data_IF_454853314589
#
_entry.id   IF_454853314589
#
_cell.length_a   1.000
_cell.length_b   1.000
_cell.length_c   1.000
_cell.angle_alpha   90.00
_cell.angle_beta   90.00
_cell.angle_gamma   90.00
#
_symmetry.space_group_name_H-M   'P 1'
#
loop_
_entity.id
_entity.type
_entity.pdbx_description
1 polymer ?
#
# COMPACT_ATOMS: atom_id res chain seq x y z
N UNK A 1 31.00 -5.23 -11.62
CA UNK A 1 30.00 -4.76 -12.19
C UNK A 1 28.73 -6.03 -12.93
N UNK A 2 29.40 -6.55 -13.90
CA UNK A 2 28.51 -7.63 -14.51
C UNK A 2 27.69 -9.01 -14.17
N UNK A 3 29.10 -9.36 -13.03
CA UNK A 3 29.07 -10.85 -12.54
C UNK A 3 27.76 -10.67 -10.80
N UNK A 4 27.36 -9.62 -10.71
CA UNK A 4 26.43 -9.66 -9.85
C UNK A 4 25.09 -9.11 -10.36
N UNK A 5 24.47 -8.98 -11.56
CA UNK A 5 23.52 -9.06 -12.46
C UNK A 5 23.39 -10.38 -12.85
N UNK A 6 24.35 -11.03 -13.41
CA UNK A 6 23.90 -12.93 -13.80
C UNK A 6 23.68 -13.63 -12.57
N UNK A 7 23.96 -13.15 -11.35
CA UNK A 7 23.80 -13.85 -10.58
C UNK A 7 22.46 -13.68 -9.47
N UNK A 8 21.87 -12.32 -9.63
CA UNK A 8 20.63 -11.89 -9.15
C UNK A 8 19.55 -12.65 -10.36
N UNK A 9 19.86 -12.58 -12.32
CA UNK A 9 19.38 -12.85 -13.13
C UNK A 9 18.50 -14.38 -12.88
N UNK A 10 20.15 -15.12 -12.57
CA UNK A 10 19.15 -16.71 -12.63
C UNK A 10 19.33 -17.17 -11.04
N UNK A 11 19.07 -16.30 -9.79
CA UNK A 11 18.58 -16.87 -8.92
C UNK A 11 16.98 -16.42 -8.80
N UNK A 12 16.82 -15.25 -9.66
CA UNK A 12 15.05 -15.05 -9.91
C UNK A 12 14.11 -16.20 -11.03
N UNK A 13 14.88 -16.58 -11.81
CA UNK A 13 14.54 -17.45 -12.95
C UNK A 13 14.22 -18.55 -11.83
N UNK A 14 15.32 -19.43 -11.04
CA UNK A 14 15.06 -20.42 -10.54
C UNK A 14 13.92 -20.51 -9.12
N UNK A 15 13.78 -18.99 -8.57
CA UNK A 15 12.93 -18.37 -7.76
C UNK A 15 11.69 -18.86 -8.12
N UNK A 16 11.38 -18.43 -9.57
CA UNK A 16 9.83 -18.72 -9.98
C UNK A 16 9.36 -20.18 -10.57
N UNK A 17 10.52 -20.57 -11.05
CA UNK A 17 10.05 -22.15 -11.11
C UNK A 17 10.25 -22.82 -10.20
N UNK A 18 11.11 -22.58 -8.99
CA UNK A 18 10.56 -23.45 -7.72
C UNK A 18 9.37 -22.97 -6.90
N UNK A 19 8.67 -21.84 -7.14
CA UNK A 19 7.35 -21.17 -6.86
C UNK A 19 6.47 -22.08 -7.57
N UNK A 20 6.22 -21.89 -9.09
CA UNK A 20 5.10 -22.83 -9.62
C UNK A 20 5.84 -24.03 -9.14
N UNK A 21 6.44 -24.96 -9.22
CA UNK A 21 6.52 -26.87 -8.90
C UNK A 21 5.68 -26.34 -7.57
N UNK A 22 6.34 -25.69 -6.40
CA UNK A 22 5.49 -25.82 -5.00
C UNK A 22 4.31 -25.30 -4.68
N UNK A 23 3.57 -24.55 -5.82
CA UNK A 23 2.14 -23.84 -5.86
C UNK A 23 1.35 -25.08 -6.71
N UNK A 24 1.86 -25.66 -7.38
CA UNK A 24 1.34 -27.31 -7.76
C UNK A 24 0.81 -28.25 -7.00
N UNK A 25 2.21 -28.54 -6.44
CA UNK A 25 2.57 -29.84 -5.20
C UNK A 25 1.35 -29.78 -4.84
N UNK A 26 1.16 -28.43 -3.58
CA UNK A 26 0.23 -28.32 -2.62
C UNK A 26 -1.23 -28.25 -2.50
N UNK A 27 -1.60 -28.13 -4.39
CA UNK A 27 -3.07 -27.84 -4.95
C UNK A 27 -3.14 -26.34 -4.53
N UNK A 28 -2.28 -25.37 -5.17
CA UNK A 28 -2.42 -23.53 -4.44
C UNK A 28 -3.96 -23.02 -5.06
N UNK A 29 -3.72 -23.24 -6.72
CA UNK A 29 -4.61 -22.94 -7.76
C UNK A 29 -6.17 -23.60 -7.02
N UNK A 30 -6.45 -24.61 -6.55
CA UNK A 30 -7.56 -25.07 -6.18
C UNK A 30 -8.23 -24.30 -5.00
N UNK A 31 -6.90 -24.37 -3.82
CA UNK A 31 -7.08 -23.79 -2.69
C UNK A 31 -7.54 -22.26 -2.55
N UNK A 32 -7.38 -21.34 -4.01
CA UNK A 32 -7.40 -20.20 -4.22
C UNK A 32 -8.46 -19.93 -4.84
N UNK A 33 -8.99 -20.93 -5.64
CA UNK A 33 -10.37 -20.62 -6.42
C UNK A 33 -11.64 -21.21 -5.33
N UNK A 34 -10.92 -22.07 -4.39
CA UNK A 34 -11.99 -22.07 -3.36
C UNK A 34 -12.55 -20.68 -2.35
N UNK A 35 -11.61 -19.97 -2.68
CA UNK A 35 -11.91 -18.30 -2.06
C UNK A 35 -12.73 -17.50 -2.85
N UNK A 36 -13.09 -17.97 -4.20
CA UNK A 36 -14.04 -17.66 -5.30
C UNK A 36 -15.13 -17.81 -5.00
N UNK A 37 -15.40 -19.09 -4.60
CA UNK A 37 -16.98 -19.90 -4.35
C UNK A 37 -17.79 -18.85 -3.48
N UNK A 38 -19.15 -18.90 -3.75
CA UNK A 38 -20.12 -18.10 -3.07
C UNK A 38 -20.55 -18.93 -1.58
N UNK A 39 -20.62 -17.80 -0.92
CA UNK A 39 -21.05 -18.04 0.60
C UNK A 39 -22.13 -18.97 0.94
N UNK A 40 -21.64 -20.31 1.05
CA UNK A 40 -22.24 -21.52 1.32
C UNK A 40 -21.64 -22.66 0.56
N UNK A 41 -20.51 -22.82 0.14
CA UNK A 41 -19.94 -24.00 0.01
C UNK A 41 -19.04 -24.25 1.03
N UNK A 42 -19.28 -25.48 1.66
CA UNK A 42 -18.49 -25.77 2.91
C UNK A 42 -16.76 -25.06 2.96
N UNK A 43 -16.32 -24.99 2.09
CA UNK A 43 -14.93 -24.95 2.09
C UNK A 43 -14.27 -23.82 2.74
N UNK A 44 -14.78 -23.59 3.32
CA UNK A 44 -14.53 -22.26 4.33
C UNK A 44 -12.37 -22.58 4.28
N UNK A 45 -12.25 -21.74 3.57
CA UNK A 45 -10.72 -21.30 3.55
C UNK A 45 -10.41 -20.10 5.43
N UNK A 46 -9.92 -20.16 6.24
CA UNK A 46 -9.65 -19.95 7.21
C UNK A 46 -8.24 -18.69 7.05
N UNK A 47 -8.09 -17.57 7.76
CA UNK A 47 -7.22 -16.67 7.52
C UNK A 47 -6.12 -17.11 7.74
N UNK A 48 -6.14 -17.94 8.87
CA UNK A 48 -4.38 -18.62 9.43
C UNK A 48 -3.97 -19.79 7.86
N UNK A 49 -4.75 -20.08 7.11
CA UNK A 49 -4.48 -20.68 5.88
C UNK A 49 -4.18 -19.64 5.19
N UNK A 50 -4.80 -18.78 4.89
CA UNK A 50 -4.38 -17.81 4.18
C UNK A 50 -3.05 -17.37 3.80
N UNK A 51 -2.89 -16.24 5.28
CA UNK A 51 -1.64 -16.06 5.69
C UNK A 51 -0.29 -16.92 5.20
N UNK A 52 -0.78 -17.97 5.92
CA UNK A 52 0.05 -19.25 5.97
C UNK A 52 1.15 -19.04 4.21
N UNK A 53 -0.05 -19.69 3.56
CA UNK A 53 0.00 -19.15 1.92
C UNK A 53 0.96 -18.42 1.39
N UNK A 54 0.83 -17.06 1.63
CA UNK A 54 1.32 -16.27 1.88
C UNK A 54 2.52 -16.19 2.18
N UNK A 55 3.13 -16.70 3.54
CA UNK A 55 4.76 -16.67 3.65
C UNK A 55 5.32 -17.70 2.79
N UNK A 56 4.53 -18.84 2.45
CA UNK A 56 5.07 -20.10 1.70
C UNK A 56 5.81 -19.33 0.34
N UNK A 57 4.73 -18.97 -0.45
CA UNK A 57 4.61 -18.22 -1.69
C UNK A 57 6.01 -17.43 -1.59
N UNK A 58 5.67 -16.10 -0.92
CA UNK A 58 7.12 -14.95 -0.73
C UNK A 58 8.23 -15.69 -0.28
N UNK A 59 8.42 -16.88 0.56
CA UNK A 59 9.44 -17.25 1.65
C UNK A 59 10.04 -18.21 -0.27
N UNK A 60 9.13 -18.45 -1.04
CA UNK A 60 9.70 -19.28 -2.12
C UNK A 60 10.49 -18.16 -2.92
N UNK A 61 9.51 -17.47 -3.48
CA UNK A 61 10.08 -16.21 -4.47
C UNK A 61 11.24 -15.65 -4.06
N UNK A 62 11.96 -15.14 -2.56
CA UNK A 62 12.64 -14.77 -2.03
C UNK A 62 14.28 -16.03 -1.78
N UNK A 63 13.61 -17.36 -1.77
CA UNK A 63 14.65 -18.69 -1.45
C UNK A 63 14.43 -18.54 -0.06
N UNK A 64 14.24 -18.15 0.97
CA UNK A 64 14.10 -18.18 2.09
C UNK A 64 13.54 -18.99 2.90
N UNK A 65 14.66 -19.90 3.83
CA UNK A 65 14.16 -21.62 4.16
C UNK A 65 13.15 -21.56 5.27
N UNK A 66 12.71 -22.53 5.10
CA UNK A 66 11.43 -22.88 5.67
C UNK A 66 11.01 -22.00 7.08
N UNK A 67 11.51 -22.62 7.62
CA UNK A 67 12.03 -22.29 9.18
C UNK A 67 12.15 -20.75 9.69
N UNK A 68 12.27 -19.65 8.33
CA UNK A 68 12.42 -18.73 9.03
C UNK A 68 11.28 -17.38 7.46
N UNK A 69 10.49 -18.60 7.38
CA UNK A 69 9.55 -17.51 6.38
C UNK A 69 8.24 -16.89 7.72
N UNK A 70 7.85 -15.59 7.05
CA UNK A 70 6.77 -15.07 7.75
C UNK A 70 6.84 -13.16 7.22
N UNK A 71 6.22 -12.91 8.08
CA UNK A 71 5.84 -11.11 7.73
C UNK A 71 7.84 -10.52 8.67
N UNK A 72 8.11 -10.39 7.59
CA UNK A 72 9.20 -9.55 8.26
C UNK A 72 9.47 -8.17 7.35
N UNK A 73 8.52 -6.87 6.74
CA UNK A 73 8.46 -6.12 6.39
C UNK A 73 8.58 -4.73 7.33
N UNK A 74 9.16 -5.11 8.77
CA UNK A 74 9.13 -3.89 9.67
C UNK A 74 9.96 -2.70 9.38
N UNK A 75 10.83 -2.33 8.18
CA UNK A 75 11.91 -1.12 7.93
C UNK A 75 11.54 -1.17 6.17
N UNK A 76 10.39 -1.45 5.86
CA UNK A 76 9.75 -0.82 4.32
C UNK A 76 9.63 0.25 4.47
N UNK A 77 10.54 0.94 3.13
CA UNK A 77 10.30 2.34 2.48
C UNK A 77 9.91 2.25 0.95
N UNK A 78 8.69 2.82 0.57
CA UNK A 78 8.63 2.05 -0.74
C UNK A 78 9.30 3.73 -1.52
N UNK A 79 10.65 3.16 -2.21
CA UNK A 79 11.49 4.16 -3.07
C UNK A 79 10.62 4.25 -4.27
N UNK A 80 9.74 5.58 -4.58
CA UNK A 80 9.37 5.94 -5.96
C UNK A 80 10.82 6.64 -6.42
N UNK A 81 10.48 7.14 -8.01
CA UNK A 81 11.24 8.05 -8.72
C UNK A 81 11.65 9.66 -7.96
N UNK A 82 11.01 9.60 -7.01
CA UNK A 82 11.00 11.10 -6.32
C UNK A 82 11.05 11.02 -4.70
N UNK A 83 10.65 10.34 -3.94
CA UNK A 83 10.12 10.10 -2.61
C UNK A 83 10.41 8.79 -2.05
N UNK A 84 10.62 8.60 -0.46
CA UNK A 84 10.16 7.73 -0.08
C UNK A 84 8.93 7.09 0.88
N UNK A 85 8.14 6.68 0.31
CA UNK A 85 6.75 6.56 1.06
C UNK A 85 6.98 5.37 1.89
N UNK A 86 6.27 5.90 3.37
CA UNK A 86 5.72 5.32 4.20
C UNK A 86 4.54 4.18 3.89
N UNK A 87 5.35 2.92 4.49
CA UNK A 87 3.41 1.96 4.23
C UNK A 87 2.95 1.83 6.02
N UNK A 88 1.54 1.29 6.58
CA UNK A 88 1.12 1.07 7.63
C UNK A 88 2.20 0.75 8.45
N UNK A 89 2.26 0.69 9.81
CA UNK A 89 3.42 0.19 10.84
C UNK A 89 3.37 -1.66 10.88
N UNK A 90 4.38 -2.46 11.06
CA UNK A 90 4.36 -3.60 11.39
C UNK A 90 3.55 -4.52 11.97
N UNK A 91 3.12 -3.47 13.22
CA UNK A 91 2.16 -4.48 14.29
C UNK A 91 0.74 -4.21 13.20
N UNK A 92 0.60 -3.14 12.74
CA UNK A 92 -0.80 -3.28 11.86
C UNK A 92 -1.28 -3.76 10.97
N UNK A 93 -0.13 -4.37 10.13
CA UNK A 93 -0.47 -5.42 8.82
C UNK A 93 -1.12 -6.37 9.00
N UNK A 94 -1.03 -7.13 9.91
CA UNK A 94 -1.72 -8.33 10.22
C UNK A 94 -3.04 -8.53 10.29
N UNK A 95 -3.40 -7.08 11.08
CA UNK A 95 -4.78 -6.55 11.35
C UNK A 95 -5.82 -6.16 9.80
N UNK A 96 -4.71 -5.21 8.91
CA UNK A 96 -5.17 -5.15 7.90
C UNK A 96 -5.36 -6.17 7.09
N UNK A 97 -4.57 -7.33 6.92
CA UNK A 97 -4.22 -8.25 6.08
C UNK A 97 -5.72 -8.87 6.24
N UNK A 98 -6.40 -9.41 7.71
CA UNK A 98 -7.36 -10.00 8.25
C UNK A 98 -8.66 -9.20 7.32
N UNK A 99 -8.73 -7.72 8.00
CA UNK A 99 -9.63 -6.62 7.19
C UNK A 99 -10.04 -7.26 5.79
N UNK A 100 -9.09 -7.24 5.20
CA UNK A 100 -9.04 -7.63 3.85
C UNK A 100 -9.97 -9.13 3.33
N UNK A 101 -8.92 -10.01 3.72
CA UNK A 101 -9.64 -10.90 4.14
C UNK A 101 -10.91 -11.24 4.37
N UNK A 102 -11.69 -10.90 5.15
CA UNK A 102 -12.83 -10.82 6.22
C UNK A 102 -13.86 -10.08 4.86
N UNK A 103 -13.48 -9.26 4.10
CA UNK A 103 -14.11 -7.87 3.51
C UNK A 103 -14.33 -9.18 1.83
N UNK A 104 -13.12 -9.60 1.61
CA UNK A 104 -13.36 -10.48 0.64
C UNK A 104 -13.94 -11.61 0.79
N UNK A 105 -14.14 -12.63 1.66
CA UNK A 105 -15.27 -13.74 1.90
C UNK A 105 -16.37 -12.73 1.44
N UNK A 106 -16.87 -11.47 1.98
CA UNK A 106 -18.25 -11.12 1.96
C UNK A 106 -18.57 -9.88 0.58
N UNK A 107 -17.57 -10.04 -0.43
CA UNK A 107 -17.84 -9.23 -1.91
C UNK A 107 -18.95 -10.20 -2.70
N UNK A 108 -19.95 -9.42 -3.07
CA UNK A 108 -20.89 -9.42 -3.92
C UNK A 108 -20.40 -9.98 -5.26
N UNK A 109 -19.14 -9.41 -6.06
CA UNK A 109 -18.46 -9.25 -7.45
C UNK A 109 -17.28 -10.69 -6.85
N UNK A 110 -17.68 -11.96 -7.16
CA UNK A 110 -16.57 -12.86 -6.88
C UNK A 110 -15.32 -12.81 -7.00
N UNK A 111 -15.30 -12.10 -8.56
CA UNK A 111 -14.04 -11.54 -9.24
C UNK A 111 -13.15 -10.58 -8.94
N UNK A 112 -13.61 -9.63 -7.90
CA UNK A 112 -13.05 -8.45 -7.32
C UNK A 112 -12.20 -9.06 -6.44
N UNK A 113 -12.54 -10.47 -5.76
CA UNK A 113 -11.05 -11.06 -4.77
C UNK A 113 -9.78 -10.92 -5.41
N UNK A 114 -9.60 -11.26 -6.95
CA UNK A 114 -8.71 -11.47 -7.04
C UNK A 114 -7.64 -9.60 -7.63
N UNK A 115 -8.54 -8.84 -7.32
CA UNK A 115 -7.83 -7.82 -7.16
C UNK A 115 -7.44 -6.81 -5.85
N UNK A 116 -8.56 -7.30 -4.91
CA UNK A 116 -8.22 -6.77 -3.50
C UNK A 116 -7.20 -7.60 -2.94
N UNK A 117 -7.20 -8.86 -3.09
CA UNK A 117 -6.19 -9.40 -1.78
C UNK A 117 -5.03 -9.29 -2.19
N UNK A 118 -4.92 -9.18 -3.52
CA UNK A 118 -3.18 -8.65 -4.63
C UNK A 118 -3.01 -7.29 -3.88
N UNK A 119 -3.81 -6.36 -4.28
CA UNK A 119 -3.57 -4.78 -4.05
C UNK A 119 -3.03 -4.92 -2.59
N UNK A 120 -3.79 -5.63 -1.88
CA UNK A 120 -3.54 -4.76 -0.45
C UNK A 120 -2.47 -5.99 0.34
N UNK A 121 -1.81 -6.74 -0.11
CA UNK A 121 -0.79 -7.45 -0.21
C UNK A 121 0.44 -6.54 -0.51
N UNK A 122 0.27 -5.96 -1.67
CA UNK A 122 1.16 -4.87 -1.93
C UNK A 122 1.25 -3.63 -1.19
N UNK A 123 0.00 -3.09 -1.10
CA UNK A 123 -0.35 -1.97 -0.07
C UNK A 123 0.75 -2.10 1.18
N UNK A 124 0.40 -3.57 2.21
CA UNK A 124 1.10 -3.17 3.13
C UNK A 124 2.47 -3.59 3.69
N UNK A 125 2.76 -3.83 2.34
CA UNK A 125 4.44 -4.46 2.29
C UNK A 125 4.69 -5.62 3.71
N UNK A 126 4.39 -6.37 3.60
CA UNK A 126 4.28 -7.35 4.93
C UNK A 126 5.28 -8.14 4.99
N UNK A 127 6.27 -8.22 3.76
CA UNK A 127 7.61 -8.48 3.66
C UNK A 127 8.79 -7.76 3.68
N UNK A 128 9.99 -7.64 4.02
CA UNK A 128 10.77 -7.22 3.90
C UNK A 128 11.69 -6.60 2.08
N UNK A 129 10.67 -7.73 0.80
CA UNK A 129 11.38 -7.64 -0.04
C UNK A 129 10.25 -8.96 -0.97
N UNK A 130 9.83 -8.53 -1.93
CA UNK A 130 8.73 -9.36 -2.99
C UNK A 130 7.61 -9.40 -2.64
N UNK A 131 6.59 -8.43 -2.36
CA UNK A 131 5.43 -8.25 -1.93
C UNK A 131 4.92 -7.83 -3.60
N UNK A 132 5.60 -6.69 -4.70
CA UNK A 132 4.91 -7.23 -5.57
C UNK A 132 4.60 -8.35 -6.84
N UNK A 133 6.09 -9.49 -6.31
CA UNK A 133 5.60 -10.53 -6.82
C UNK A 133 5.03 -11.70 -6.15
N UNK A 134 4.46 -11.50 -4.70
CA UNK A 134 3.56 -12.38 -4.32
C UNK A 134 2.21 -11.96 -4.43
N UNK A 135 2.25 -10.04 -4.72
CA UNK A 135 0.88 -10.18 -5.41
C UNK A 135 0.19 -10.20 -6.63
N UNK A 136 0.82 -10.39 -7.50
CA UNK A 136 0.86 -11.23 -8.82
C UNK A 136 0.62 -12.58 -9.00
N UNK A 137 1.96 -13.18 -7.96
CA UNK A 137 1.29 -14.66 -7.93
C UNK A 137 -0.36 -14.89 -7.19
N UNK A 138 -0.27 -14.23 -6.33
CA UNK A 138 -1.83 -14.17 -5.75
C UNK A 138 -3.08 -14.02 -6.75
N UNK A 139 -2.84 -12.60 -7.77
CA UNK A 139 -3.64 -12.19 -8.66
C UNK A 139 -4.46 -13.74 -9.13
N UNK A 140 -3.14 -14.18 -10.03
CA UNK A 140 -2.60 -15.39 -10.87
C UNK A 140 -3.81 -16.27 -10.54
N UNK A 141 -3.17 -17.30 -9.12
CA UNK A 141 -4.30 -18.03 -8.00
C UNK A 141 -5.51 -17.91 -8.25
N UNK A 142 -6.16 -16.59 -8.14
CA UNK A 142 -7.44 -15.74 -8.22
C UNK A 142 -8.26 -15.68 -9.29
N UNK A 143 -7.42 -16.23 -10.68
CA UNK A 143 -8.08 -15.84 -11.57
C UNK A 143 -8.53 -17.25 -12.30
N UNK A 144 -9.60 -16.96 -13.72
CA UNK A 144 -9.74 -18.62 -13.85
C UNK A 144 -8.72 -18.45 -15.14
N UNK A 145 -8.05 -19.60 -15.81
CA UNK A 145 -7.23 -19.77 -17.05
C UNK A 145 -8.19 -20.97 -17.80
N UNK A 146 -8.42 -20.61 -19.22
CA UNK A 146 -8.65 -21.55 -19.96
C UNK A 146 -7.98 -22.84 -20.19
N UNK A 147 -6.91 -23.36 -19.42
CA UNK A 147 -5.75 -24.43 -19.50
C UNK A 147 -4.96 -24.39 -18.76
N UNK A 148 -4.86 -25.08 -17.73
CA UNK A 148 -3.11 -25.34 -16.55
C UNK A 148 -1.89 -24.62 -17.14
N UNK A 149 -1.78 -25.17 -18.83
CA UNK A 149 -0.56 -24.54 -19.14
C UNK A 149 -0.48 -23.04 -19.38
N UNK A 150 -1.71 -22.44 -19.94
CA UNK A 150 -2.38 -20.96 -19.90
C UNK A 150 -1.96 -20.36 -18.50
N UNK A 151 -2.60 -20.92 -17.55
CA UNK A 151 -2.14 -20.42 -15.78
C UNK A 151 -0.54 -20.75 -15.61
N UNK A 152 0.03 -21.73 -16.36
CA UNK A 152 1.84 -21.72 -15.89
C UNK A 152 2.54 -21.15 -16.21
N UNK A 153 1.88 -20.61 -17.94
CA UNK A 153 2.84 -19.58 -18.26
C UNK A 153 2.47 -18.06 -17.90
N UNK A 154 1.49 -17.63 -17.51
CA UNK A 154 0.67 -16.39 -16.85
C UNK A 154 1.76 -16.27 -15.73
N UNK A 155 1.40 -17.15 -14.86
CA UNK A 155 2.46 -17.57 -13.54
C UNK A 155 4.11 -17.28 -13.73
N UNK A 156 4.49 -17.71 -14.70
CA UNK A 156 6.43 -17.50 -15.23
C UNK A 156 6.45 -16.50 -14.98
N UNK A 157 5.73 -15.46 -16.23
CA UNK A 157 5.93 -14.61 -16.87
C UNK A 157 5.93 -13.44 -15.20
N UNK A 158 5.00 -13.19 -14.51
CA UNK A 158 4.75 -12.72 -13.13
C UNK A 158 5.32 -12.57 -12.14
N UNK A 159 5.93 -14.25 -11.82
CA UNK A 159 7.04 -14.18 -10.87
C UNK A 159 8.63 -14.05 -11.15
N UNK A 160 8.47 -13.85 -12.49
CA UNK A 160 9.96 -14.06 -13.03
C UNK A 160 10.77 -12.56 -13.18
N UNK A 161 11.74 -12.48 -13.51
CA UNK A 161 12.30 -10.86 -13.58
C UNK A 161 12.00 -9.42 -14.60
N UNK A 162 10.92 -9.92 -15.06
CA UNK A 162 10.41 -8.72 -16.02
C UNK A 162 8.93 -8.50 -15.64
N UNK A 163 8.77 -9.68 -14.97
CA UNK A 163 7.32 -9.57 -14.39
C UNK A 163 6.91 -8.54 -14.04
N UNK A 164 7.55 -7.31 -13.78
CA UNK A 164 6.78 -6.13 -13.57
C UNK A 164 6.25 -5.68 -14.43
N UNK A 165 6.80 -5.87 -15.67
CA UNK A 165 6.91 -5.25 -17.54
C UNK A 165 5.68 -5.85 -18.10
N UNK A 166 6.15 -7.42 -18.08
CA UNK A 166 5.85 -8.16 -18.84
C UNK A 166 3.78 -8.89 -18.20
N UNK A 167 3.37 -8.32 -16.77
CA UNK A 167 2.46 -9.30 -15.74
C UNK A 167 1.93 -7.88 -15.74
N UNK A 168 0.71 -8.36 -14.85
CA UNK A 168 -0.35 -7.23 -14.19
C UNK A 168 0.44 -6.16 -13.66
N UNK A 169 -0.02 -4.87 -13.67
CA UNK A 169 0.35 -3.67 -12.54
C UNK A 169 -0.84 -3.70 -11.08
N UNK A 170 -0.18 -4.89 -10.20
CA UNK A 170 -1.06 -4.34 -8.81
C UNK A 170 -0.84 -3.34 -7.58
N UNK A 171 0.38 -2.46 -8.59
CA UNK A 171 0.71 -1.14 -7.77
C UNK A 171 -0.35 -0.37 -7.01
N UNK A 172 -1.02 -0.40 -5.66
CA UNK A 172 -1.80 0.41 -5.25
C UNK A 172 -1.54 2.07 -5.30
N UNK A 173 -0.08 2.72 -5.90
CA UNK A 173 -0.36 3.76 -6.61
C UNK A 173 -1.17 4.21 -7.58
N UNK A 174 -1.99 3.38 -8.12
CA UNK A 174 -2.82 3.19 -9.34
C UNK A 174 -4.11 4.15 -8.87
N UNK A 175 -4.69 3.85 -7.84
CA UNK A 175 -5.42 5.03 -7.34
C UNK A 175 -5.14 5.91 -6.08
N UNK A 176 -4.03 6.06 -5.50
CA UNK A 176 -3.10 6.94 -4.22
C UNK A 176 -3.77 8.00 -4.35
N UNK A 177 -3.94 8.37 -5.32
CA UNK A 177 -4.55 10.44 -5.10
C UNK A 177 -5.66 10.18 -4.86
N UNK A 178 -6.16 9.48 -5.33
CA UNK A 178 -8.40 9.11 -5.39
C UNK A 178 -8.51 9.08 -3.98
N UNK A 179 -7.65 8.08 -2.88
CA UNK A 179 -7.69 7.96 -1.84
C UNK A 179 -6.95 8.86 -0.66
N UNK A 180 -6.48 9.37 -1.73
CA UNK A 180 -5.46 10.79 -0.23
C UNK A 180 -6.81 11.89 -0.54
N UNK A 181 -7.56 12.36 -1.93
CA UNK A 181 -8.04 13.27 -1.40
C UNK A 181 -9.35 13.03 -1.17
N UNK A 182 -9.92 12.13 -0.47
CA UNK A 182 -11.19 11.24 0.39
C UNK A 182 -10.30 11.85 1.66
N UNK A 183 -9.03 11.31 1.94
CA UNK A 183 -8.95 11.63 3.48
C UNK A 183 -8.31 12.78 3.69
N UNK A 184 -7.71 13.37 2.77
CA UNK A 184 -7.61 14.91 2.86
C UNK A 184 -8.96 15.83 3.31
N UNK A 185 -10.04 15.78 2.48
CA UNK A 185 -11.52 16.29 2.39
C UNK A 185 -11.86 15.68 3.84
N UNK A 186 -11.58 14.78 4.18
CA UNK A 186 -12.38 14.47 5.51
C UNK A 186 -11.37 15.17 7.05
N UNK A 187 -10.43 15.92 6.30
CA UNK A 187 -9.11 16.29 7.45
C UNK A 187 -9.40 18.15 7.27
N UNK A 188 -10.70 18.48 6.04
CA UNK A 188 -10.76 19.80 6.08
C UNK A 188 -10.29 20.42 5.25
N UNK A 189 -9.23 19.52 4.18
CA UNK A 189 -8.68 20.19 3.17
C UNK A 189 -9.45 20.60 1.68
N UNK A 190 -9.31 21.86 1.87
CA UNK A 190 -9.84 22.21 -0.18
C UNK A 190 -8.75 22.16 -0.64
N UNK A 191 -9.29 21.89 -2.22
CA UNK A 191 -8.38 21.49 -3.34
C UNK A 191 -8.37 23.00 -4.54
N UNK A 192 -7.35 23.34 -5.55
CA UNK A 192 -7.07 24.67 -5.68
C UNK A 192 -7.66 24.09 -7.13
N UNK A 193 -7.71 23.42 -7.78
CA UNK A 193 -7.43 22.77 -9.04
C UNK A 193 -8.13 21.56 -9.10
N UNK A 194 -9.37 21.25 -10.34
CA UNK A 194 -10.01 20.11 -10.39
C UNK A 194 -9.45 19.32 -11.53
N UNK A 195 -8.02 19.54 -11.73
CA UNK A 195 -7.36 18.52 -12.95
C UNK A 195 -6.05 18.35 -12.06
N UNK A 196 -5.62 19.34 -11.29
CA UNK A 196 -4.16 18.73 -10.27
C UNK A 196 -4.18 18.34 -9.00
N UNK A 197 -5.61 18.40 -8.63
CA UNK A 197 -5.79 18.11 -6.99
C UNK A 197 -4.94 18.82 -5.89
N UNK A 198 -4.52 19.53 -5.85
CA UNK A 198 -3.25 19.87 -5.11
C UNK A 198 -4.14 20.27 -3.72
N UNK A 199 -3.49 20.13 -2.86
CA UNK A 199 -4.42 20.43 -1.87
C UNK A 199 -3.77 21.81 -1.50
N UNK A 200 -4.87 22.62 -0.90
CA UNK A 200 -4.97 23.94 -0.58
C UNK A 200 -4.40 24.49 1.13
N UNK A 201 -3.33 24.88 1.13
CA UNK A 201 -3.10 24.93 2.30
C UNK A 201 -4.40 25.40 3.13
N UNK A 202 -4.91 25.18 4.68
CA UNK A 202 -5.86 25.62 5.73
C UNK A 202 -6.06 26.78 5.84
N UNK A 203 -7.37 27.52 6.07
CA UNK A 203 -7.60 28.64 5.92
C UNK A 203 -5.77 29.56 7.18
N UNK A 204 -5.91 30.36 6.82
CA UNK A 204 -4.56 31.15 7.72
C UNK A 204 -3.23 30.63 7.03
N UNK A 205 -3.45 29.62 6.55
CA UNK A 205 -2.04 28.76 6.58
C UNK A 205 -0.84 28.96 5.32
N UNK A 206 0.06 29.67 5.31
CA UNK A 206 1.40 29.78 4.52
C UNK A 206 2.12 28.63 3.77
N UNK A 207 1.98 27.87 4.92
CA UNK A 207 2.66 26.77 4.51
C UNK A 207 2.53 25.77 5.53
N UNK A 208 3.03 24.21 5.56
CA UNK A 208 2.42 23.36 6.64
C UNK A 208 3.48 23.14 7.59
N UNK A 209 4.88 23.14 7.46
CA UNK A 209 6.23 23.68 8.47
C UNK A 209 6.70 24.45 7.79
N UNK A 210 7.55 25.05 8.70
CA UNK A 210 8.55 26.25 8.61
C UNK A 210 9.80 25.66 8.02
N UNK A 211 10.92 26.74 7.65
CA UNK A 211 12.19 25.98 6.87
C UNK A 211 12.82 26.61 7.91
N UNK A 212 12.74 25.51 8.85
CA UNK A 212 13.95 25.42 10.49
C UNK A 212 14.74 24.17 10.49
N UNK A 213 16.42 24.05 11.28
CA UNK A 213 16.67 23.07 10.76
C UNK A 213 16.36 22.33 12.10
N UNK A 214 16.47 21.09 11.54
CA UNK A 214 15.90 19.95 12.86
C UNK A 214 17.02 19.32 13.92
N UNK A 215 16.94 19.42 14.97
CA UNK A 215 17.71 19.51 15.74
C UNK A 215 17.94 17.90 16.41
N UNK A 216 16.84 18.05 17.14
CA UNK A 216 16.41 16.31 18.24
C UNK A 216 16.02 15.23 16.95
N UNK A 217 16.08 14.18 18.18
CA UNK A 217 15.58 13.10 16.81
C UNK A 217 14.06 12.68 16.19
N UNK A 218 13.35 13.88 17.56
CA UNK A 218 12.09 13.30 16.69
C UNK A 218 11.86 14.76 15.70
N UNK A 219 12.32 15.83 16.00
CA UNK A 219 12.20 16.40 14.63
C UNK A 219 12.60 16.61 13.42
N UNK A 220 13.76 15.32 13.75
CA UNK A 220 14.67 14.86 11.98
C UNK A 220 14.13 13.87 11.99
N UNK A 221 13.12 13.34 12.83
CA UNK A 221 12.06 12.06 12.01
C UNK A 221 10.81 12.85 11.41
N UNK A 222 10.37 13.99 12.01
CA UNK A 222 9.25 14.48 11.78
C UNK A 222 9.26 15.06 10.13
N UNK A 223 10.46 15.55 9.90
CA UNK A 223 11.08 16.43 9.20
C UNK A 223 11.50 15.34 7.70
N UNK A 224 11.65 14.11 8.32
CA UNK A 224 11.79 13.41 6.99
C UNK A 224 10.46 12.79 6.50
N UNK A 225 9.61 12.63 8.18
CA UNK A 225 8.20 12.15 7.27
C UNK A 225 7.56 13.06 6.47
N UNK A 226 7.94 14.88 6.78
CA UNK A 226 7.48 15.41 5.99
C UNK A 226 8.20 15.25 4.59
N UNK A 227 9.06 15.21 4.26
CA UNK A 227 9.60 15.19 2.96
C UNK A 227 8.70 14.38 2.05
N UNK A 228 8.43 13.16 2.75
CA UNK A 228 7.71 11.94 1.86
C UNK A 228 6.79 11.99 1.80
N UNK A 229 5.97 12.82 3.15
CA UNK A 229 4.09 12.99 3.21
C UNK A 229 3.74 13.38 3.67
N UNK A 230 4.42 15.08 3.41
CA UNK A 230 3.95 16.04 3.83
C UNK A 230 2.37 17.17 4.37
N UNK A 231 2.08 16.06 3.75
CA UNK A 231 0.25 16.18 4.07
C UNK A 231 0.08 15.78 5.34
N UNK A 232 0.47 14.53 5.36
CA UNK A 232 -0.21 13.24 6.72
C UNK A 232 0.54 13.94 7.49
N UNK A 233 2.43 14.26 7.73
CA UNK A 233 2.71 14.50 8.41
C UNK A 233 1.80 15.77 9.33
N UNK A 234 1.30 16.58 8.06
CA UNK A 234 0.75 18.13 8.81
C UNK A 234 -0.46 17.86 9.21
N UNK A 235 -1.51 17.21 8.78
CA UNK A 235 -2.71 16.47 9.18
C UNK A 235 -2.61 15.55 10.52
N UNK A 236 -1.28 14.86 10.92
CA UNK A 236 -1.20 14.39 12.50
C UNK A 236 -1.12 15.49 13.43
N UNK A 237 -0.06 16.33 12.49
CA UNK A 237 0.51 17.46 13.95
C UNK A 237 -0.57 18.15 14.40
N UNK A 238 -1.10 18.60 12.80
CA UNK A 238 -2.12 20.01 13.86
C UNK A 238 -3.63 19.04 14.13
N UNK A 239 -3.92 18.06 13.62
CA UNK A 239 -4.98 17.53 14.49
C UNK A 239 -4.89 17.28 15.92
N UNK A 240 -3.36 16.70 16.17
CA UNK A 240 -3.36 16.35 17.68
C UNK A 240 -3.32 17.50 18.22
N UNK A 241 -2.51 18.41 18.03
CA UNK A 241 -2.13 19.35 18.76
C UNK A 241 -3.15 20.37 18.97
N UNK A 242 -4.11 20.88 17.74
CA UNK A 242 -5.77 21.43 18.52
C UNK A 242 -6.66 20.49 19.29
N UNK A 243 -6.36 19.20 19.16
CA UNK A 243 -7.04 18.31 19.77
C UNK A 243 -6.93 18.36 21.75
N UNK A 244 -5.63 18.76 21.81
CA UNK A 244 -4.40 18.83 22.68
C UNK A 244 -4.98 20.49 23.44
N UNK A 245 -5.53 21.41 23.06
CA UNK A 245 -4.58 23.02 22.86
C UNK A 245 -3.32 23.52 22.91
N UNK A 246 -2.28 22.83 21.97
CA UNK A 246 -0.92 23.18 21.77
C UNK A 246 -0.82 23.70 20.66
N UNK A 247 -2.16 23.66 19.26
CA UNK A 247 -1.68 24.39 18.44
C UNK A 247 -0.78 25.38 18.12
N UNK A 248 -1.78 26.56 19.01
CA UNK A 248 -1.08 28.11 18.76
C UNK A 248 0.18 27.99 19.55
N UNK A 249 0.56 27.49 20.41
CA UNK A 249 2.09 27.70 21.31
C UNK A 249 3.44 27.07 20.21
N UNK A 250 2.48 26.54 19.33
CA UNK A 250 4.07 26.04 18.20
C UNK A 250 3.85 26.83 16.77
N UNK A 251 2.89 27.80 16.74
CA UNK A 251 2.77 28.01 15.29
C UNK A 251 3.83 29.27 14.75
N UNK A 252 4.41 29.48 14.10
CA UNK A 252 4.98 30.89 13.73
C UNK A 252 4.19 32.01 12.95
N UNK A 253 4.50 32.86 12.99
CA UNK A 253 3.76 33.64 11.96
C UNK A 253 4.79 34.32 10.60
N UNK A 254 4.24 34.34 9.32
CA UNK A 254 5.10 34.51 8.44
C UNK A 254 4.32 35.77 7.37
N UNK A 255 5.07 36.15 6.65
CA UNK A 255 4.77 37.08 5.64
C UNK A 255 3.32 37.40 5.19
N UNK A 256 2.56 35.73 4.94
CA UNK A 256 1.50 36.04 4.53
C UNK A 256 0.74 34.45 5.34
N UNK A 257 1.07 34.43 6.11
CA UNK A 257 0.30 33.69 7.17
C UNK A 257 0.83 32.53 8.19
N UNK A 258 0.27 31.69 8.78
CA UNK A 258 1.34 30.48 9.66
C UNK A 258 1.63 29.49 8.84
N UNK A 259 2.61 28.72 9.69
CA UNK A 259 3.02 27.49 9.79
C UNK A 259 3.34 26.83 11.18
N UNK A 260 3.66 25.42 11.20
CA UNK A 260 3.85 24.91 12.26
C UNK A 260 5.49 25.07 12.60
N UNK A 261 5.84 25.59 13.48
CA UNK A 261 7.51 25.40 13.99
C UNK A 261 7.89 24.28 14.45
N UNK A 262 8.93 23.61 13.31
CA UNK A 262 9.91 22.16 14.43
C UNK A 262 10.43 22.98 15.49
N UNK A 263 11.07 24.46 15.57
CA UNK A 263 11.57 24.77 16.78
C UNK A 263 10.85 25.00 18.08
N UNK A 264 9.69 25.20 17.81
CA UNK A 264 8.94 25.52 18.93
C UNK A 264 8.39 24.24 19.17
N UNK A 265 8.28 23.17 18.29
CA UNK A 265 7.41 22.29 18.52
C UNK A 265 8.61 21.27 19.83
N UNK A 266 9.82 21.59 19.52
CA UNK A 266 10.97 21.13 20.47
C UNK A 266 11.21 21.62 22.00
N UNK A 267 10.84 23.27 22.03
CA UNK A 267 10.46 24.12 22.68
C UNK A 267 9.52 23.01 23.94
N UNK A 268 8.27 22.82 23.40
CA UNK A 268 7.18 22.83 24.23
C UNK A 268 6.46 21.72 23.99
N UNK A 269 7.20 20.64 23.37
CA UNK A 269 5.94 19.16 23.35
C UNK A 269 6.84 18.02 24.01
N UNK A 270 6.18 17.29 24.53
CA UNK A 270 6.98 16.04 25.39
C UNK A 270 6.99 15.22 24.84
N UNK A 271 7.81 13.83 25.32
CA UNK A 271 8.07 12.80 24.37
C UNK A 271 6.39 12.11 23.90
N UNK A 272 5.52 12.32 25.15
CA UNK A 272 4.01 11.55 24.71
C UNK A 272 3.35 12.47 23.91
N UNK A 273 3.70 13.70 23.30
CA UNK A 273 3.26 14.20 22.31
C UNK A 273 3.57 14.00 20.97
N UNK A 274 5.00 13.87 20.83
CA UNK A 274 5.94 13.31 19.56
C UNK A 274 5.28 11.87 19.31
N UNK A 275 4.97 11.13 20.23
CA UNK A 275 4.02 9.33 20.03
C UNK A 275 3.25 9.57 19.26
N UNK A 276 2.42 10.36 19.87
CA UNK A 276 0.72 10.70 19.93
C UNK A 276 0.84 11.22 18.27
N UNK A 277 1.29 12.16 18.14
CA UNK A 277 1.55 12.87 16.14
C UNK A 277 2.27 11.69 15.13
N UNK A 278 3.49 10.89 15.81
CA UNK A 278 3.82 9.84 14.81
C UNK A 278 2.63 8.73 15.03
N UNK A 279 2.21 8.47 16.27
CA UNK A 279 0.99 7.57 15.90
C UNK A 279 -0.60 7.78 15.08
N UNK A 280 -0.71 9.01 14.83
CA UNK A 280 -1.66 9.83 14.16
C UNK A 280 -1.23 9.82 12.66
N UNK A 281 0.10 9.95 12.03
CA UNK A 281 0.84 9.88 10.93
C UNK A 281 0.34 8.17 10.80
N UNK A 282 0.90 7.46 11.23
CA UNK A 282 0.64 5.59 10.81
C UNK A 282 -0.76 5.59 10.95
N UNK A 283 -2.11 5.93 11.71
CA UNK A 283 -3.73 5.87 11.60
C UNK A 283 -3.45 6.16 10.46
N UNK A 284 -3.62 7.66 9.74
CA UNK A 284 -3.50 7.41 8.79
C UNK A 284 -2.97 6.49 7.60
N UNK A 285 -2.12 6.08 7.39
CA UNK A 285 -1.26 5.38 6.23
C UNK A 285 -2.38 3.75 6.69
N UNK A 286 -2.79 3.72 7.85
CA UNK A 286 -3.66 2.51 7.83
C UNK A 286 -5.20 2.94 7.55
N UNK A 287 -5.08 4.04 7.54
CA UNK A 287 -6.70 4.62 6.94
C UNK A 287 -7.21 4.58 5.98
N UNK A 288 -5.63 4.53 4.96
CA UNK A 288 -5.48 4.61 3.60
C UNK A 288 -5.68 3.39 2.60
N UNK A 289 -5.32 2.17 4.08
CA UNK A 289 -5.81 1.15 3.41
C UNK A 289 -6.28 0.48 3.61
N UNK A 290 -7.43 1.09 4.66
CA UNK A 290 -9.27 0.62 4.79
C UNK A 290 -9.87 1.42 3.91
N UNK A 291 -9.24 2.68 2.92
CA UNK A 291 -10.05 3.04 2.00
C UNK A 291 -10.06 2.37 0.92
N UNK A 292 -9.02 1.83 0.44
CA UNK A 292 -8.74 1.13 -0.32
C UNK A 292 -9.45 -0.06 -0.32
N UNK A 293 -9.48 -1.05 0.80
CA UNK A 293 -10.18 -1.79 1.06
C UNK A 293 -11.90 -1.68 1.08
N UNK A 294 -12.51 -0.89 1.20
CA UNK A 294 -13.79 0.10 1.74
C UNK A 294 -14.28 0.26 -0.02
N UNK A 295 -13.46 0.74 -0.79
CA UNK A 295 -13.34 0.72 -1.84
C UNK A 295 -13.70 -0.30 -3.21
N UNK A 296 -13.55 -1.33 -2.78
CA UNK A 296 -13.56 -2.80 -3.09
C UNK A 296 -15.29 -3.26 -2.40
N UNK A 297 -15.48 -3.04 -0.97
CA UNK A 297 -16.41 -3.18 -0.57
C UNK A 297 -17.79 -2.84 -0.74
N UNK A 298 -17.94 -1.11 -0.84
CA UNK A 298 -19.20 -0.32 -1.04
C UNK A 298 -18.40 0.58 -2.04
N UNK A 299 -18.30 0.59 -3.34
CA UNK A 299 -17.57 0.95 -4.45
C UNK A 299 -18.58 2.56 -5.00
N UNK A 300 -19.54 2.36 -4.86
CA UNK A 300 -20.52 3.59 -5.15
C UNK A 300 -20.20 4.59 -4.22
N UNK A 301 -19.96 4.27 -2.80
CA UNK A 301 -19.56 5.66 -1.66
C UNK A 301 -17.82 6.26 -2.21
N UNK A 302 -17.08 5.36 -2.55
CA UNK A 302 -15.76 5.92 -3.16
C UNK A 302 -15.83 6.14 -4.92
N UNK A 303 -15.77 7.28 -4.88
CA UNK A 303 -15.75 7.71 -6.33
C UNK A 303 -13.75 8.24 -7.24
N UNK A 304 -13.52 7.73 -7.79
CA UNK A 304 -12.50 8.85 -8.34
C UNK A 304 -12.51 10.02 -8.29
N UNK A 305 -11.15 10.80 -8.69
CA UNK A 305 -11.27 11.99 -8.74
C UNK A 305 -11.71 13.03 -9.34
N UNK A 306 -12.45 12.86 -10.44
CA UNK A 306 -13.23 13.15 -11.84
C UNK A 306 -14.48 13.14 -11.00
N UNK A 307 -14.77 12.47 -10.63
CA UNK A 307 -16.41 11.17 -10.39
C UNK A 307 -16.68 10.30 -11.12
N UNK A 308 -15.93 10.11 -12.28
CA UNK A 308 -16.53 9.60 -13.62
C UNK A 308 -16.68 7.72 -13.22
N UNK A 309 -15.80 7.59 -12.32
CA UNK A 309 -16.01 6.16 -12.48
C UNK A 309 -15.43 5.85 -10.52
N UNK A 310 -15.85 4.50 -10.39
CA UNK A 310 -15.47 4.14 -8.51
C UNK A 310 -13.66 4.16 -8.52
N UNK A 311 -13.35 4.37 -7.16
CA UNK A 311 -11.77 3.94 -7.24
C UNK A 311 -11.58 2.26 -7.42
N UNK A 312 -12.63 1.83 -7.18
CA UNK A 312 -12.65 0.03 -7.99
C UNK A 312 -12.42 -0.19 -9.29
N UNK A 313 -13.48 0.71 -9.80
CA UNK A 313 -12.86 0.59 -11.89
C UNK A 313 -12.27 1.14 -12.19
N UNK A 314 -11.71 1.89 -11.66
CA UNK A 314 -9.97 2.62 -11.93
C UNK A 314 -9.33 1.88 -12.21
N UNK A 315 -8.84 1.23 -10.62
CA UNK A 315 -8.11 0.02 -10.31
C UNK A 315 -7.91 -1.06 -11.01
N UNK A 316 -9.73 -1.73 -11.29
CA UNK A 316 -9.32 -3.14 -12.05
C UNK A 316 -9.11 -2.45 -13.87
N UNK A 317 -9.64 -1.61 -14.41
CA UNK A 317 -9.32 -0.76 -15.40
C UNK A 317 -8.05 -0.72 -16.08
N UNK A 318 -7.20 -0.53 -14.95
CA UNK A 318 -5.50 0.19 -15.14
C UNK A 318 -4.95 -1.12 -14.95
N UNK A 319 -5.61 -2.04 -13.75
CA UNK A 319 -4.67 -3.29 -13.76
C UNK A 319 -4.82 -4.69 -15.21
N UNK A 320 -6.36 -4.41 -15.74
CA UNK A 320 -6.60 -5.23 -17.08
C UNK A 320 -5.79 -4.64 -18.53
N UNK A 321 -5.56 -3.32 -18.31
CA UNK A 321 -5.49 -2.38 -19.41
C UNK A 321 -3.37 -2.60 -19.73
N UNK A 322 -3.29 -2.67 -18.64
CA UNK A 322 -1.46 -2.70 -18.46
C UNK A 322 -1.07 -4.28 -19.03
N UNK A 323 -1.98 -5.46 -19.24
CA UNK A 323 -1.50 -6.20 -19.89
C UNK A 323 -1.34 -6.32 -21.74
N UNK A 324 -1.97 -5.01 -21.89
CA UNK A 324 -2.87 -5.25 -23.53
C UNK A 324 -1.52 -4.21 -24.20
N UNK A 325 0.01 -4.28 -23.93
CA UNK A 325 0.93 -3.86 -24.63
C UNK A 325 1.19 -2.11 -24.74
N UNK A 326 1.34 -1.59 -23.05
CA UNK A 326 1.98 -0.03 -23.41
C UNK A 326 3.34 -0.51 -23.60
N UNK A 327 3.83 0.56 -24.50
CA UNK A 327 5.85 0.43 -24.37
C UNK A 327 5.98 1.29 -23.46
N UNK A 328 6.43 0.87 -22.05
CA UNK A 328 7.14 1.45 -21.41
C UNK A 328 8.39 2.36 -21.35
N UNK A 329 8.71 2.78 -22.64
CA UNK A 329 9.47 3.71 -22.66
C UNK A 329 9.19 4.94 -22.56
N UNK A 330 9.23 5.76 -21.21
CA UNK A 330 8.60 7.11 -20.97
C UNK A 330 10.01 6.84 -19.40
#
# INVERSE_FOLDING_TARGET
MMSHYETETTSRVEGGRKALQFLKRIGAYNFFQGLRKDVGDDTAVSFEEFQSFLDRINGILRSTPKAKRGADGERVYLKGAVDETQVPLHADKRDILRTAFDAALKLKNRDDVAFLLPVIVNAIHMYADGNGRTSRALHLLLRQFPSNTAFEEELTKAVGEDGRYESFNLDPDIVYQDIRKIQYAKHGFEFSDPKNWSPMFPEGYATFFTVEPAVTPNSKKLLSLSRSDKVYSFIASRDYLESVGKLENVLTMLDHGKAISLTRMEEGLSQEDWDNIFRGYFDLKREHVKILIESFVNPEQYRSVDGSKTIRDVFIEEVENFTLGADHSK
#
